data_IF_483369439569
#
_entry.id   IF_483369439569
#
_cell.length_a   1.000
_cell.length_b   1.000
_cell.length_c   1.000
_cell.angle_alpha   90.00
_cell.angle_beta   90.00
_cell.angle_gamma   90.00
#
_symmetry.space_group_name_H-M   'P 1'
#
loop_
_entity.id
_entity.type
_entity.pdbx_description
1 polymer ?
#
# COMPACT_ATOMS: atom_id res chain seq x y z
N UNK A 1 0.71 30.69 -31.97
CA UNK A 1 1.76 30.62 -30.78
C UNK A 1 0.92 30.06 -29.99
N UNK A 2 0.42 28.74 -29.33
CA UNK A 2 -0.30 28.09 -28.01
C UNK A 2 -0.08 26.44 -28.07
N UNK A 3 1.26 26.00 -27.97
CA UNK A 3 2.19 24.88 -27.45
C UNK A 3 2.36 24.93 -26.33
N UNK A 4 2.69 26.30 -24.89
CA UNK A 4 2.61 26.39 -23.61
C UNK A 4 1.59 25.79 -23.04
N UNK A 5 0.01 26.03 -23.26
CA UNK A 5 -0.87 25.84 -22.86
C UNK A 5 -1.40 24.19 -22.07
N UNK A 6 -1.02 23.64 -23.33
CA UNK A 6 -1.34 21.91 -23.30
C UNK A 6 -0.40 21.48 -22.67
N UNK A 7 1.12 21.97 -22.54
CA UNK A 7 1.97 20.90 -21.58
C UNK A 7 1.75 21.06 -20.04
N UNK A 8 1.16 22.41 -19.88
CA UNK A 8 0.73 22.72 -18.56
C UNK A 8 -0.12 22.01 -17.93
N UNK A 9 -1.15 21.14 -18.90
CA UNK A 9 -2.01 20.73 -17.72
C UNK A 9 -1.49 18.99 -18.52
N UNK A 10 -0.97 18.79 -19.29
CA UNK A 10 -0.34 17.09 -19.08
C UNK A 10 1.06 17.21 -18.08
N UNK A 11 1.47 18.00 -17.71
CA UNK A 11 2.34 18.34 -16.42
C UNK A 11 1.45 18.27 -14.94
N UNK A 12 0.10 18.60 -15.31
CA UNK A 12 -0.75 18.60 -14.39
C UNK A 12 -1.63 17.32 -14.01
N UNK A 13 -2.21 16.79 -15.20
CA UNK A 13 -2.56 15.40 -15.46
C UNK A 13 -2.18 13.97 -14.36
N UNK A 14 0.02 14.04 -14.53
CA UNK A 14 0.82 13.58 -13.70
C UNK A 14 0.93 13.33 -12.47
N UNK A 15 0.50 14.81 -12.02
CA UNK A 15 0.56 15.19 -10.10
C UNK A 15 -0.40 15.84 -9.50
N UNK A 16 -1.32 15.46 -10.48
CA UNK A 16 -2.73 15.46 -9.27
C UNK A 16 -3.17 14.27 -8.45
N UNK A 17 -1.85 13.43 -8.32
CA UNK A 17 -2.21 12.54 -7.20
C UNK A 17 -0.88 12.53 -6.09
N UNK A 18 -0.88 13.63 -5.39
CA UNK A 18 -0.14 14.06 -4.34
C UNK A 18 -0.92 12.75 -3.39
N UNK A 19 -0.30 11.61 -3.64
CA UNK A 19 -0.90 10.67 -2.65
C UNK A 19 0.62 11.00 -0.96
N UNK A 20 0.17 12.25 -0.60
CA UNK A 20 0.55 12.60 0.94
C UNK A 20 0.42 12.01 2.01
N UNK A 21 0.80 10.95 2.57
CA UNK A 21 0.70 10.80 4.04
C UNK A 21 1.46 11.10 4.74
N UNK A 22 3.11 10.77 4.50
CA UNK A 22 3.83 11.43 5.46
C UNK A 22 5.07 12.48 4.52
N UNK A 23 5.73 13.63 4.60
CA UNK A 23 6.96 14.43 3.81
C UNK A 23 8.36 13.31 4.42
N UNK A 24 9.01 13.20 3.32
CA UNK A 24 10.00 12.66 3.43
C UNK A 24 11.41 13.65 4.56
N UNK A 25 11.01 14.52 4.63
CA UNK A 25 11.29 15.37 5.46
C UNK A 25 11.38 15.67 7.29
N UNK A 26 10.04 14.78 7.20
CA UNK A 26 9.34 14.64 8.85
C UNK A 26 10.72 14.10 9.87
N UNK A 27 10.91 14.26 11.21
CA UNK A 27 11.25 14.00 11.72
C UNK A 27 10.56 12.52 12.35
N UNK A 28 11.24 11.29 12.30
CA UNK A 28 10.53 9.81 12.31
C UNK A 28 9.87 9.23 10.84
N UNK A 29 10.06 9.71 9.95
CA UNK A 29 10.20 8.98 8.52
C UNK A 29 11.64 7.92 8.12
N UNK A 30 10.57 6.80 8.09
CA UNK A 30 10.98 5.36 7.51
C UNK A 30 11.57 5.85 6.35
N UNK A 31 12.78 4.85 6.23
CA UNK A 31 13.48 5.31 5.30
C UNK A 31 13.00 3.76 4.43
N UNK A 32 13.05 4.09 2.90
CA UNK A 32 12.53 2.56 1.58
C UNK A 32 13.66 1.78 2.18
N UNK A 33 14.94 1.72 2.41
CA UNK A 33 15.87 0.39 2.46
C UNK A 33 15.56 -0.05 3.51
N UNK A 34 15.32 0.54 5.23
CA UNK A 34 14.74 0.08 6.48
C UNK A 34 13.69 -0.46 6.62
N UNK A 35 12.30 -0.16 5.59
CA UNK A 35 11.39 -0.67 5.00
C UNK A 35 11.84 -2.48 4.71
N UNK A 36 12.58 -1.59 3.72
CA UNK A 36 12.76 -3.47 2.83
C UNK A 36 13.76 -4.10 4.03
N UNK A 37 14.60 -3.82 4.57
CA UNK A 37 15.00 -4.51 5.73
C UNK A 37 13.97 -5.42 6.87
N UNK A 38 13.19 -4.29 7.14
CA UNK A 38 11.74 -4.77 7.76
C UNK A 38 11.53 -6.22 7.68
N UNK A 39 10.63 -5.88 6.32
CA UNK A 39 9.82 -7.21 5.47
C UNK A 39 11.05 -8.38 5.26
N UNK A 40 12.12 -8.23 4.54
CA UNK A 40 13.02 -9.12 4.45
C UNK A 40 13.06 -10.45 5.68
N UNK A 41 13.38 -9.60 6.52
CA UNK A 41 13.58 -10.30 8.03
C UNK A 41 12.36 -10.57 8.39
N UNK A 42 11.09 -10.22 8.27
CA UNK A 42 9.57 -11.03 8.77
C UNK A 42 9.83 -10.12 9.96
N UNK A 43 10.54 -9.29 10.75
CA UNK A 43 10.56 -8.88 11.82
C UNK A 43 9.08 -8.37 12.14
N UNK A 44 8.09 -8.92 12.94
CA UNK A 44 6.46 -8.57 13.24
C UNK A 44 6.56 -7.35 14.08
N UNK A 45 7.49 -7.24 15.10
CA UNK A 45 7.47 -6.31 15.88
C UNK A 45 7.54 -5.00 15.24
N UNK A 46 7.65 -4.80 14.07
CA UNK A 46 8.50 -3.69 13.60
C UNK A 46 7.71 -3.66 11.82
N UNK A 47 7.02 -4.58 11.32
CA UNK A 47 5.87 -4.92 9.99
C UNK A 47 5.54 -3.49 10.73
N UNK A 48 4.72 -2.89 11.49
CA UNK A 48 3.64 -2.05 11.50
C UNK A 48 4.64 -0.78 11.17
N UNK A 49 6.01 -0.44 11.61
CA UNK A 49 6.39 0.63 11.24
C UNK A 49 6.91 0.93 9.86
N UNK A 50 6.13 0.41 8.91
CA UNK A 50 5.67 0.98 7.67
C UNK A 50 5.42 2.16 7.25
N UNK A 51 4.00 2.19 8.07
CA UNK A 51 3.07 3.15 8.02
C UNK A 51 3.77 4.93 8.02
N UNK A 52 5.43 4.34 8.90
CA UNK A 52 5.76 5.88 8.40
C UNK A 52 6.58 6.14 7.22
N UNK A 53 6.82 5.22 6.36
CA UNK A 53 7.33 5.48 5.39
C UNK A 53 6.71 6.11 4.40
N UNK A 54 7.29 6.88 4.43
CA UNK A 54 6.96 8.63 3.02
C UNK A 54 6.52 7.99 1.63
N UNK A 55 5.12 8.19 1.43
CA UNK A 55 4.48 7.77 0.25
C UNK A 55 4.00 9.22 0.12
N UNK A 56 4.94 9.69 -1.17
CA UNK A 56 4.91 11.18 -1.83
C UNK A 56 4.30 11.13 -3.01
N UNK A 57 4.25 10.17 -3.86
CA UNK A 57 3.63 9.91 -5.29
C UNK A 57 3.35 8.75 -5.47
N UNK A 58 2.55 8.10 -6.31
CA UNK A 58 2.11 6.80 -6.88
C UNK A 58 3.10 6.05 -6.94
N UNK A 59 4.22 6.08 -7.41
CA UNK A 59 5.47 5.25 -7.51
C UNK A 59 6.04 4.70 -6.07
N UNK A 60 5.65 5.75 -4.92
CA UNK A 60 6.20 5.03 -3.72
C UNK A 60 5.01 4.50 -3.13
N UNK A 61 3.77 4.35 -3.26
CA UNK A 61 2.51 3.50 -3.06
C UNK A 61 2.70 2.12 -3.67
N UNK A 62 3.39 2.22 -4.92
CA UNK A 62 3.27 0.56 -5.89
C UNK A 62 4.53 0.24 -5.56
N UNK A 63 5.63 0.69 -5.11
CA UNK A 63 6.72 0.40 -4.24
C UNK A 63 6.62 -0.26 -3.14
N UNK A 64 5.91 0.44 -2.02
CA UNK A 64 5.38 -0.78 -0.63
C UNK A 64 4.52 -1.62 -1.04
N UNK A 65 3.81 -1.28 -1.98
CA UNK A 65 2.57 -2.71 -2.54
C UNK A 65 3.83 -4.07 -2.92
N UNK A 66 4.23 -3.87 -3.56
CA UNK A 66 5.55 -4.87 -4.26
C UNK A 66 6.32 -5.21 -2.91
N UNK A 67 6.64 -4.28 -2.74
CA UNK A 67 7.66 -5.05 -1.15
C UNK A 67 6.87 -6.18 -0.46
N UNK A 68 5.74 -5.37 -0.06
CA UNK A 68 4.51 -6.23 0.66
C UNK A 68 4.02 -7.43 0.01
N UNK A 69 4.06 -7.13 -1.25
CA UNK A 69 3.64 -8.41 -2.21
C UNK A 69 4.45 -9.44 -2.40
N UNK A 70 5.95 -9.15 -2.25
CA UNK A 70 7.45 -9.71 -1.89
C UNK A 70 7.71 -10.47 -0.73
N UNK A 71 7.04 -9.72 0.47
CA UNK A 71 7.28 -10.66 1.87
C UNK A 71 6.31 -11.57 1.95
N UNK A 72 5.21 -11.63 1.37
CA UNK A 72 4.16 -12.75 1.44
C UNK A 72 4.12 -13.42 0.85
N UNK A 73 5.83 -13.83 -0.40
CA UNK A 73 5.76 -14.47 -0.85
C UNK A 73 5.85 -16.31 -0.51
N UNK A 74 6.25 -17.16 -1.03
CA UNK A 74 5.91 -18.76 -0.21
C UNK A 74 6.84 -18.89 0.83
N UNK A 75 6.80 -19.64 1.68
CA UNK A 75 7.30 -19.80 3.49
C UNK A 75 7.29 -18.79 4.24
N UNK A 76 6.62 -17.60 3.63
CA UNK A 76 6.34 -16.71 5.21
C UNK A 76 5.84 -16.66 6.56
N UNK A 77 5.59 -17.14 7.44
CA UNK A 77 4.61 -17.29 8.86
C UNK A 77 3.77 -16.53 8.53
N UNK A 78 2.55 -17.07 9.53
CA UNK A 78 1.11 -16.36 9.54
C UNK A 78 1.29 -15.05 10.30
N UNK A 79 2.35 -15.03 11.43
CA UNK A 79 2.64 -13.79 12.01
C UNK A 79 2.72 -12.80 10.99
N UNK A 80 3.67 -12.85 10.00
CA UNK A 80 4.23 -11.68 9.72
C UNK A 80 3.03 -12.03 8.28
N UNK A 81 2.02 -12.54 7.65
CA UNK A 81 1.10 -12.17 7.11
C UNK A 81 0.23 -11.77 7.88
N UNK A 82 -0.17 -11.71 9.33
CA UNK A 82 -1.11 -11.03 9.91
C UNK A 82 -0.81 -9.72 10.11
N UNK A 83 0.57 -9.36 10.40
CA UNK A 83 1.08 -8.22 11.11
C UNK A 83 1.15 -7.16 9.48
N UNK A 84 0.91 -7.96 7.92
CA UNK A 84 0.86 -6.73 6.83
C UNK A 84 -0.71 -7.16 7.04
N UNK A 85 -1.56 -7.92 6.63
CA UNK A 85 -3.41 -7.89 6.62
C UNK A 85 -3.35 -6.49 7.76
N UNK A 86 -3.12 -6.74 8.94
CA UNK A 86 -2.98 -4.95 9.54
C UNK A 86 -2.49 -3.88 9.05
N UNK A 87 -1.23 -3.77 8.81
CA UNK A 87 -0.74 -2.55 7.69
C UNK A 87 -1.90 -2.72 6.45
N UNK A 88 -2.31 -3.62 5.86
CA UNK A 88 -3.04 -3.50 5.01
C UNK A 88 -4.74 -2.32 5.46
N UNK A 89 -5.15 -3.12 6.68
CA UNK A 89 -6.32 -2.27 6.60
C UNK A 89 -6.25 -1.41 8.04
N UNK A 90 -5.25 -1.29 8.58
CA UNK A 90 -5.12 0.18 9.33
C UNK A 90 -4.62 1.29 8.45
N UNK A 91 -3.74 0.95 7.73
CA UNK A 91 -3.02 2.28 6.93
C UNK A 91 -3.14 1.92 5.63
N UNK A 92 -2.71 1.10 4.67
CA UNK A 92 -3.00 1.23 2.98
C UNK A 92 -4.29 1.81 2.82
N UNK A 93 -5.22 0.89 3.52
CA UNK A 93 -6.78 0.82 3.18
C UNK A 93 -7.24 2.40 2.91
N UNK A 94 -6.83 3.21 4.28
CA UNK A 94 -7.89 4.16 4.72
C UNK A 94 -7.23 5.24 3.93
N UNK A 95 -5.98 5.30 4.07
CA UNK A 95 -5.39 6.60 2.87
C UNK A 95 -5.50 6.57 1.68
N UNK A 96 -5.28 5.34 1.00
CA UNK A 96 -5.11 4.72 -0.38
C UNK A 96 -6.05 4.67 -1.21
N UNK A 97 -7.02 3.66 -0.51
CA UNK A 97 -8.32 2.82 -1.12
C UNK A 97 -8.63 3.43 -2.35
N UNK A 98 -9.65 4.75 -1.63
CA UNK A 98 -10.10 5.95 -2.74
C UNK A 98 -9.33 6.09 -3.91
N UNK A 99 -7.66 5.96 -3.98
CA UNK A 99 -6.98 6.32 -4.83
C UNK A 99 -6.86 4.84 -5.47
N UNK A 100 -6.60 3.77 -5.16
CA UNK A 100 -6.66 2.33 -5.56
C UNK A 100 -8.22 1.91 -6.30
N UNK A 101 -9.09 2.50 -6.05
CA UNK A 101 -10.43 2.55 -6.95
C UNK A 101 -10.46 3.04 -8.09
N UNK A 102 -9.62 3.96 -8.43
CA UNK A 102 -9.71 5.23 -9.69
C UNK A 102 -8.62 4.46 -10.68
N UNK A 103 -7.46 3.56 -9.74
CA UNK A 103 -6.28 3.02 -10.78
C UNK A 103 -6.24 1.87 -10.92
N UNK A 104 -6.73 1.20 -11.98
CA UNK A 104 -7.46 0.00 -12.11
C UNK A 104 -5.70 -0.96 -11.65
N UNK A 105 -4.47 -0.95 -11.93
CA UNK A 105 -3.34 -1.38 -11.98
C UNK A 105 -3.36 -1.75 -10.25
N UNK A 106 -3.14 -0.88 -9.79
CA UNK A 106 -3.15 -0.58 -8.30
C UNK A 106 -4.36 -1.11 -7.18
N UNK A 107 -5.58 -1.09 -7.86
CA UNK A 107 -6.74 -2.24 -7.46
C UNK A 107 -6.49 -3.84 -7.50
N UNK A 108 -6.05 -3.98 -8.99
CA UNK A 108 -4.97 -5.42 -9.19
C UNK A 108 -4.23 -5.79 -8.08
N UNK A 109 -3.66 -5.20 -8.01
CA UNK A 109 -2.24 -5.37 -7.21
C UNK A 109 -2.90 -5.75 -5.75
N UNK A 110 -3.45 -4.89 -5.20
CA UNK A 110 -4.54 -5.20 -3.80
C UNK A 110 -4.99 -6.41 -4.41
N UNK A 111 -6.04 -6.47 -4.88
CA UNK A 111 -6.43 -7.96 -4.68
C UNK A 111 -5.63 -8.95 -4.83
N UNK A 112 -4.73 -9.06 -5.79
CA UNK A 112 -3.90 -10.24 -5.57
C UNK A 112 -2.98 -10.15 -4.01
N UNK A 113 -2.54 -9.32 -3.36
CA UNK A 113 -2.56 -9.33 -2.02
C UNK A 113 -3.05 -10.10 -1.29
N UNK A 114 -4.90 -9.58 -0.88
CA UNK A 114 -6.14 -10.13 -0.53
C UNK A 114 -6.22 -11.63 -0.92
N UNK A 115 -6.10 -12.06 -2.41
CA UNK A 115 -5.98 -13.56 -2.48
C UNK A 115 -5.07 -14.41 -2.33
N UNK A 116 -3.85 -13.71 -2.05
CA UNK A 116 -2.49 -14.38 -1.35
C UNK A 116 -2.52 -14.35 0.07
N UNK A 117 -3.07 -13.67 1.00
CA UNK A 117 -3.76 -13.10 2.31
C UNK A 117 -4.67 -14.77 2.87
N UNK A 118 -5.54 -14.40 2.06
CA UNK A 118 -7.29 -15.50 1.71
C UNK A 118 -6.57 -17.12 1.93
N UNK A 119 -5.53 -17.32 0.90
CA UNK A 119 -4.76 -18.97 0.71
C UNK A 119 -4.28 -19.55 2.27
N UNK A 120 -3.94 -18.10 3.42
CA UNK A 120 -2.93 -19.14 4.46
C UNK A 120 -4.33 -19.71 5.23
N UNK A 121 -5.43 -20.07 5.14
CA UNK A 121 -6.89 -20.28 6.31
C UNK A 121 -6.53 -20.09 7.52
N UNK A 122 -6.06 -18.90 7.69
CA UNK A 122 -5.86 -18.45 9.04
C UNK A 122 -7.09 -17.20 9.11
N UNK A 123 -7.81 -17.41 10.39
CA UNK A 123 -9.61 -16.86 10.62
C UNK A 123 -9.05 -15.37 10.72
N UNK A 124 -8.02 -14.79 11.53
CA UNK A 124 -7.79 -13.24 11.95
C UNK A 124 -7.23 -12.77 10.66
N UNK A 125 -6.77 -13.39 9.93
CA UNK A 125 -6.38 -12.73 8.30
C UNK A 125 -7.28 -12.70 7.60
N UNK A 126 -8.43 -13.76 8.10
CA UNK A 126 -9.49 -13.84 6.71
C UNK A 126 -10.72 -12.96 7.02
N UNK A 127 -10.73 -12.33 8.70
CA UNK A 127 -11.56 -11.29 9.08
C UNK A 127 -11.07 -10.20 8.67
N UNK A 128 -10.13 -9.91 8.64
CA UNK A 128 -9.09 -8.78 7.71
C UNK A 128 -9.55 -8.30 6.46
N UNK A 129 -9.81 -9.31 5.85
CA UNK A 129 -9.94 -9.59 4.71
C UNK A 129 -11.10 -9.05 3.86
N UNK A 130 -12.07 -9.52 4.74
CA UNK A 130 -13.34 -9.53 4.58
C UNK A 130 -13.82 -7.81 4.76
N UNK A 131 -13.18 -7.41 5.49
CA UNK A 131 -13.51 -5.90 6.15
C UNK A 131 -12.87 -4.85 5.28
N UNK A 132 -11.83 -5.72 4.75
CA UNK A 132 -10.71 -4.65 3.60
C UNK A 132 -11.97 -4.40 2.19
N UNK A 133 -12.08 -5.78 1.88
CA UNK A 133 -13.22 -5.86 0.67
C UNK A 133 -14.59 -4.78 0.80
N UNK A 134 -15.01 -5.37 2.03
CA UNK A 134 -16.05 -4.06 2.19
C UNK A 134 -15.71 -3.11 2.35
N UNK A 135 -14.75 -2.20 2.56
CA UNK A 135 -14.30 -0.88 2.88
C UNK A 135 -13.89 -0.38 1.35
N UNK A 136 -12.96 -1.27 0.55
CA UNK A 136 -13.37 -0.92 -1.12
C UNK A 136 -14.43 -1.43 -1.92
N UNK A 137 -15.11 -2.35 -1.29
CA UNK A 137 -16.44 -2.04 -2.07
C UNK A 137 -17.36 -0.96 -1.64
N UNK A 138 -17.64 0.01 -0.22
CA UNK A 138 -18.22 1.00 0.10
C UNK A 138 -17.85 2.33 -0.80
N UNK A 139 -16.71 2.40 -1.24
CA UNK A 139 -16.06 3.64 -1.85
C UNK A 139 -16.37 3.43 -3.04
N UNK A 140 -16.60 2.58 -4.03
CA UNK A 140 -17.21 2.02 -5.11
C UNK A 140 -18.95 2.98 -5.51
N UNK A 141 -18.82 3.45 -4.65
CA UNK A 141 -20.57 4.20 -4.90
C UNK A 141 -20.31 5.49 -4.87
#
# INVERSE_FOLDING_TARGET
MDQNVLQMDQDRSENEFAVLNISSKEIGALSKGVAEQILQTGDTDRIHQLMYVPIEKKEDLNWLIQCVGEALKNEVGDDVALEVADLLYFFVIPYYGKYMLKDRHLYEDIDHLLVRLASRAHSDIDTLIDIIREDLNENIQ
#
